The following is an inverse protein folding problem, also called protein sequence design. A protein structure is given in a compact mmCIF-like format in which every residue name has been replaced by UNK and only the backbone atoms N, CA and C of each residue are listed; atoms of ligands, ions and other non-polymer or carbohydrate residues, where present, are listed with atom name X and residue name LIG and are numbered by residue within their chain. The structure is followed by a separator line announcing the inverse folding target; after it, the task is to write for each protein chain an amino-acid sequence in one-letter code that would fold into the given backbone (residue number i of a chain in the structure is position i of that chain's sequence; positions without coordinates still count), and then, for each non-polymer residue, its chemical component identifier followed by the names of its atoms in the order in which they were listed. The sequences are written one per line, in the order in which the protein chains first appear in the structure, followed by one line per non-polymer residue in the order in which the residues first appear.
data_IF_708243061259
#
_entry.id   IF_708243061259
#
_cell.length_a   1.000
_cell.length_b   1.000
_cell.length_c   1.000
_cell.angle_alpha   90.00
_cell.angle_beta   90.00
_cell.angle_gamma   90.00
#
_symmetry.space_group_name_H-M   'P 1'
#
loop_
_entity.id
_entity.type
_entity.pdbx_description
1 polymer ?
#
# COMPACT_ATOMS: atom_id res chain seq x y z
N UNK A 1 -10.03 5.35 11.09
CA UNK A 1 -8.41 5.57 10.08
C UNK A 1 -8.58 5.38 9.11
N UNK A 2 -7.96 6.24 8.39
CA UNK A 2 -7.81 6.04 6.93
C UNK A 2 -5.90 5.81 6.17
N UNK A 3 -5.51 4.98 7.35
CA UNK A 3 -3.92 4.85 6.82
C UNK A 3 -3.83 4.34 5.49
N UNK A 4 -4.29 3.25 5.48
CA UNK A 4 -4.50 2.40 3.82
C UNK A 4 -4.82 3.62 2.37
N UNK A 5 -6.02 4.35 2.96
CA UNK A 5 -6.20 5.41 2.05
C UNK A 5 -4.99 6.49 1.93
N UNK A 6 -4.49 6.90 2.82
CA UNK A 6 -3.66 8.32 2.58
C UNK A 6 -2.65 7.51 2.10
N UNK A 7 -1.83 6.31 2.78
CA UNK A 7 -0.69 6.04 1.61
C UNK A 7 -0.88 5.44 0.22
N UNK A 8 -2.15 4.94 0.06
CA UNK A 8 -2.12 4.76 -1.26
C UNK A 8 -2.46 5.75 -2.45
N UNK A 9 -3.08 7.30 -1.62
CA UNK A 9 -3.12 8.52 -2.80
C UNK A 9 -2.04 8.83 -3.13
N UNK A 10 -0.85 8.45 -2.20
CA UNK A 10 0.43 9.04 -2.64
C UNK A 10 0.92 7.78 -3.47
N UNK A 11 0.88 6.67 -2.99
CA UNK A 11 1.28 5.78 -4.16
C UNK A 11 0.87 5.79 -5.65
N UNK A 12 -0.66 6.32 -5.80
CA UNK A 12 -1.26 6.84 -6.93
C UNK A 12 -0.78 8.27 -7.90
N UNK A 13 -0.35 9.23 -6.81
CA UNK A 13 0.30 10.36 -7.23
C UNK A 13 1.84 10.04 -8.09
N UNK A 14 2.67 9.16 -7.31
CA UNK A 14 3.68 8.78 -7.41
C UNK A 14 3.50 8.10 -8.77
N UNK A 15 2.63 6.90 -8.84
CA UNK A 15 2.67 6.18 -10.09
C UNK A 15 1.79 6.72 -11.72
N UNK A 16 0.83 7.81 -11.37
CA UNK A 16 0.06 8.23 -12.33
C UNK A 16 0.94 9.78 -12.61
N UNK A 17 0.88 10.54 -11.71
CA UNK A 17 1.70 11.84 -12.07
C UNK A 17 2.99 12.20 -12.27
N UNK A 18 3.87 11.25 -11.78
CA UNK A 18 5.25 11.29 -11.90
C UNK A 18 5.61 9.93 -12.44
N UNK A 19 4.65 9.10 -13.06
CA UNK A 19 4.84 8.03 -14.02
C UNK A 19 6.10 6.96 -13.20
N UNK A 20 6.11 6.57 -12.21
CA UNK A 20 6.85 6.16 -11.19
C UNK A 20 6.69 4.67 -10.97
N UNK A 21 7.42 3.59 -10.85
CA UNK A 21 7.09 2.60 -10.41
C UNK A 21 6.58 2.44 -8.75
N UNK A 22 5.41 1.63 -8.67
CA UNK A 22 5.02 1.67 -7.08
C UNK A 22 4.63 0.36 -6.46
N UNK A 23 5.62 0.08 -5.63
CA UNK A 23 4.99 -1.52 -4.99
C UNK A 23 4.33 -1.09 -3.88
N UNK A 24 3.71 -1.99 -3.78
CA UNK A 24 2.23 -2.20 -2.65
C UNK A 24 2.30 -3.46 -1.94
N UNK A 25 2.80 -3.97 -1.07
CA UNK A 25 2.60 -5.05 -0.53
C UNK A 25 1.30 -4.85 0.78
N UNK A 26 0.25 -5.48 0.59
CA UNK A 26 -1.00 -5.56 1.08
C UNK A 26 -1.06 -7.10 1.72
N UNK A 27 -1.28 -6.99 2.84
CA UNK A 27 -1.47 -8.46 3.61
C UNK A 27 -2.62 -8.39 4.41
N UNK A 28 -3.72 -7.05 4.47
CA UNK A 28 -4.81 -6.65 5.02
C UNK A 28 -6.02 -6.81 3.92
N UNK A 29 -5.59 -5.92 2.69
CA UNK A 29 -6.44 -6.14 1.92
C UNK A 29 -6.07 -6.79 0.09
N UNK A 30 -7.49 -7.32 -0.30
CA UNK A 30 -7.40 -7.63 -1.67
C UNK A 30 -6.71 -6.22 -2.76
N UNK A 31 -6.17 -6.83 -3.42
CA UNK A 31 -5.40 -5.97 -4.92
C UNK A 31 -6.75 -5.88 -5.42
N UNK A 32 -7.73 -5.92 -5.92
CA UNK A 32 -9.11 -6.01 -6.60
C UNK A 32 -9.87 -4.88 -5.70
N UNK A 33 -9.68 -4.61 -4.35
CA UNK A 33 -9.95 -3.74 -3.38
C UNK A 33 -9.48 -2.46 -3.02
N UNK A 34 -8.04 -2.71 -3.33
CA UNK A 34 -7.02 -1.29 -3.58
C UNK A 34 -7.20 -0.95 -4.79
N UNK A 35 -7.72 -1.74 -6.02
CA UNK A 35 -7.45 -1.15 -7.43
C UNK A 35 -9.24 0.05 -7.46
N UNK A 36 -9.88 -0.65 -7.00
CA UNK A 36 -11.07 -0.63 -6.62
C UNK A 36 -11.65 1.26 -5.71
N UNK A 37 -10.49 1.12 -4.87
CA UNK A 37 -10.22 2.43 -4.03
C UNK A 37 -9.39 3.65 -5.12
N UNK A 38 -8.15 3.28 -5.69
CA UNK A 38 -7.83 4.45 -6.26
C UNK A 38 -8.41 4.40 -8.01
N UNK A 39 -9.56 3.65 -8.46
CA UNK A 39 -10.26 5.00 -9.70
C UNK A 39 -11.29 5.47 -8.86
N UNK A 40 -11.71 4.78 -7.57
CA UNK A 40 -12.32 5.72 -7.00
C UNK A 40 -11.88 7.28 -6.43
N UNK A 41 -10.63 7.34 -6.07
CA UNK A 41 -9.34 8.52 -5.68
C UNK A 41 -9.82 9.40 -7.14
N UNK A 42 -9.16 8.63 -8.37
CA UNK A 42 -8.60 9.46 -9.36
C UNK A 42 -10.16 9.60 -10.38
N UNK A 43 -10.99 8.84 -10.04
CA UNK A 43 -12.44 9.72 -10.54
C UNK A 43 -13.32 10.77 -9.95
N UNK A 44 -12.77 10.73 -8.41
CA UNK A 44 -13.53 11.52 -7.77
C UNK A 44 -14.84 10.83 -7.44
N UNK A 45 -15.16 9.57 -7.45
CA UNK A 45 -16.20 8.63 -7.67
C UNK A 45 -17.19 8.19 -6.35
N UNK A 46 -17.74 8.73 -6.03
CA UNK A 46 -19.15 7.77 -4.67
C UNK A 46 -18.16 6.41 -4.35
N UNK A 47 -17.54 6.19 -3.34
CA UNK A 47 -16.97 4.54 -3.21
C UNK A 47 -18.29 3.58 -2.93
N UNK A 48 -19.40 3.93 -1.75
CA UNK A 48 -20.86 2.98 -1.98
C UNK A 48 -21.12 2.97 -3.05
N UNK A 49 -21.24 4.16 -4.15
CA UNK A 49 -22.10 3.51 -5.47
C UNK A 49 -21.06 2.95 -6.65
N UNK A 50 -20.12 2.89 -6.50
CA UNK A 50 -19.19 2.03 -7.28
C UNK A 50 -18.86 0.49 -6.55
N UNK A 51 -18.86 0.18 -5.91
CA UNK A 51 -19.36 -1.03 -4.52
C UNK A 51 -20.29 -1.57 -5.12
N UNK A 52 -21.51 -1.12 -5.13
CA UNK A 52 -22.84 -1.30 -5.10
C UNK A 52 -23.28 -1.19 -6.95
N UNK A 53 -22.96 -0.67 -7.73
CA UNK A 53 -23.22 -0.78 -9.12
C UNK A 53 -24.46 0.61 -9.49
N UNK A 54 -24.83 0.79 -8.23
CA UNK A 54 -25.57 2.39 -8.55
C UNK A 54 -24.81 3.79 -9.00
N UNK A 55 -24.42 3.21 -10.01
CA UNK A 55 -23.43 4.52 -11.01
C UNK A 55 -24.62 5.12 -11.97
N UNK A 56 -24.69 6.45 -11.84
CA UNK A 56 -25.33 7.93 -12.63
C UNK A 56 -24.61 7.68 -14.21
N UNK A 57 -25.83 8.25 -14.71
CA UNK A 57 -24.99 8.52 -16.16
C UNK A 57 -23.69 9.26 -15.91
N UNK A 58 -23.70 10.54 -15.06
CA UNK A 58 -22.29 11.21 -15.28
C UNK A 58 -20.90 10.68 -14.31
N UNK A 59 -21.44 9.47 -13.50
CA UNK A 59 -19.99 8.69 -13.32
C UNK A 59 -19.51 8.00 -14.19
N UNK A 60 -20.39 7.31 -15.34
CA UNK A 60 -19.86 6.68 -16.29
C UNK A 60 -18.19 7.20 -17.35
N UNK A 61 -18.55 8.30 -17.62
CA UNK A 61 -17.10 9.07 -17.79
C UNK A 61 -16.10 9.21 -17.53
N UNK A 62 -16.25 9.21 -16.00
CA UNK A 62 -15.29 9.96 -15.21
C UNK A 62 -14.57 8.20 -15.00
N UNK A 63 -15.41 7.31 -14.61
CA UNK A 63 -15.17 5.84 -14.06
C UNK A 63 -14.30 5.31 -15.58
N UNK A 64 -14.38 5.17 -17.15
CA UNK A 64 -13.88 4.57 -17.98
C UNK A 64 -12.94 5.55 -17.98
N UNK A 65 -12.63 6.80 -17.76
CA UNK A 65 -11.24 8.05 -17.66
C UNK A 65 -10.33 7.60 -16.40
N UNK A 66 -10.78 6.74 -14.92
CA UNK A 66 -9.86 6.75 -14.01
C UNK A 66 -9.63 5.36 -14.28
N UNK A 67 -10.35 4.14 -14.44
CA UNK A 67 -9.97 3.11 -15.45
C UNK A 67 -9.00 3.13 -16.39
N UNK A 68 -8.91 4.08 -17.34
CA UNK A 68 -8.02 3.99 -17.98
C UNK A 68 -6.30 4.50 -17.32
N UNK A 69 -6.63 5.69 -16.54
CA UNK A 69 -5.07 6.23 -15.68
C UNK A 69 -4.57 5.06 -14.89
N UNK A 70 -5.51 4.77 -14.22
CA UNK A 70 -5.18 2.83 -13.43
C UNK A 70 -4.39 1.71 -13.80
N UNK A 71 -4.99 1.78 -15.27
CA UNK A 71 -4.60 0.92 -15.75
C UNK A 71 -3.22 1.26 -16.45
N UNK A 72 -2.82 2.47 -16.84
CA UNK A 72 -1.44 2.88 -17.02
C UNK A 72 -0.57 3.32 -16.19
N UNK A 73 -0.76 3.04 -15.20
CA UNK A 73 -0.26 3.23 -14.12
C UNK A 73 0.71 1.84 -13.46
N UNK A 74 1.84 2.30 -13.52
CA UNK A 74 2.79 1.22 -12.78
C UNK A 74 2.72 1.14 -11.25
N UNK A 75 1.57 0.12 -11.01
CA UNK A 75 1.37 0.11 -9.57
C UNK A 75 1.16 -1.16 -9.30
N UNK A 76 2.26 -2.11 -8.50
CA UNK A 76 2.41 -3.49 -8.69
C UNK A 76 1.75 -3.87 -6.84
N UNK A 77 1.13 -4.56 -6.88
CA UNK A 77 0.49 -4.83 -6.07
C UNK A 77 0.61 -6.33 -5.66
N UNK A 78 1.13 -6.82 -4.28
CA UNK A 78 1.32 -7.96 -3.71
C UNK A 78 0.29 -8.37 -2.65
N UNK A 79 -0.49 -9.18 -2.73
CA UNK A 79 -1.96 -9.26 -1.95
C UNK A 79 -1.19 -10.52 -0.85
N UNK A 80 -0.13 -10.86 -0.99
CA UNK A 80 0.02 -11.85 -0.03
C UNK A 80 0.28 -12.07 1.23
N UNK A 81 -0.32 -12.73 2.02
CA UNK A 81 -0.47 -12.69 3.78
C UNK A 81 0.14 -13.01 4.22
N UNK A 82 1.16 -12.39 5.64
CA UNK A 82 2.00 -12.79 6.15
C UNK A 82 3.48 -12.86 5.72
N UNK A 83 3.69 -11.78 4.92
CA UNK A 83 4.94 -11.93 4.48
C UNK A 83 6.22 -11.88 5.65
N UNK A 84 7.41 -12.33 5.38
CA UNK A 84 8.36 -12.14 6.18
C UNK A 84 9.14 -10.61 5.30
N UNK A 85 9.99 -10.16 6.43
CA UNK A 85 10.81 -8.88 6.13
C UNK A 85 11.94 -9.05 4.84
N UNK A 86 12.51 -10.51 4.77
CA UNK A 86 13.18 -11.15 3.87
C UNK A 86 12.63 -11.38 2.60
N UNK A 87 11.10 -12.12 2.35
CA UNK A 87 10.55 -12.23 1.41
C UNK A 87 9.72 -10.72 1.12
N UNK A 88 9.21 -9.67 1.36
CA UNK A 88 9.56 -8.49 0.81
C UNK A 88 10.35 -8.00 0.02
N UNK A 89 11.69 -8.22 1.07
CA UNK A 89 13.02 -7.69 0.47
C UNK A 89 13.55 -8.18 -0.89
N UNK A 90 13.05 -9.75 -1.13
CA UNK A 90 13.50 -10.33 -2.67
C UNK A 90 12.73 -9.94 -3.44
N UNK A 91 11.20 -9.69 -2.92
CA UNK A 91 10.20 -9.24 -3.96
C UNK A 91 10.41 -8.21 -4.70
N UNK A 92 10.75 -7.25 -3.57
CA UNK A 92 11.24 -5.68 -4.03
C UNK A 92 12.42 -5.62 -5.02
N UNK A 93 13.15 -6.42 -4.43
CA UNK A 93 14.49 -6.46 -5.71
C UNK A 93 14.27 -6.98 -6.89
N UNK A 94 13.57 -8.21 -6.66
CA UNK A 94 12.93 -8.35 -8.27
C UNK A 94 12.34 -7.14 -8.98
N UNK A 95 11.43 -6.87 -8.57
CA UNK A 95 10.49 -5.99 -9.58
C UNK A 95 11.56 -4.81 -9.87
N UNK A 96 12.26 -3.90 -9.04
CA UNK A 96 13.03 -2.89 -8.76
C UNK A 96 14.09 -3.12 -10.28
N UNK A 97 14.66 -4.58 -10.60
CA UNK A 97 15.26 -5.01 -11.21
C UNK A 97 14.65 -5.00 -12.65
N UNK A 98 13.01 -4.94 -12.84
CA UNK A 98 12.07 -5.37 -14.10
C UNK A 98 11.74 -4.06 -14.10
N UNK A 99 11.89 -3.07 -13.63
CA UNK A 99 11.72 -1.78 -13.71
C UNK A 99 12.76 -0.61 -14.00
N UNK A 100 13.97 -1.32 -13.69
CA UNK A 100 15.25 -0.39 -13.36
C UNK A 100 15.15 0.23 -11.79
N UNK A 101 14.25 0.59 -11.50
CA UNK A 101 14.12 1.71 -10.25
C UNK A 101 12.45 1.65 -9.83
N UNK A 102 12.44 1.47 -8.69
CA UNK A 102 11.51 2.15 -7.66
C UNK A 102 10.52 3.18 -7.31
N UNK A 103 9.90 3.91 -7.47
CA UNK A 103 9.72 5.14 -7.05
C UNK A 103 8.96 5.33 -5.52
N UNK A 104 8.47 4.27 -5.45
CA UNK A 104 8.05 3.83 -3.77
C UNK A 104 8.00 2.40 -3.53
N UNK A 105 7.94 1.92 -2.33
CA UNK A 105 7.50 0.82 -1.47
C UNK A 105 6.46 1.01 -0.21
N UNK A 106 5.67 0.24 -0.40
CA UNK A 106 4.42 0.59 0.53
C UNK A 106 3.88 -1.00 1.55
N UNK A 107 3.97 -0.61 2.83
CA UNK A 107 3.85 -1.85 3.25
C UNK A 107 2.61 -1.31 4.18
N UNK A 108 1.50 -2.47 3.72
CA UNK A 108 0.02 -2.32 4.43
C UNK A 108 -0.47 -3.59 5.25
N UNK A 109 0.09 -3.88 6.58
CA UNK A 109 1.11 -2.96 7.65
C UNK A 109 1.82 -3.72 8.55
N UNK A 110 2.67 -3.40 9.31
CA UNK A 110 4.21 -3.95 9.76
C UNK A 110 3.31 -5.43 10.67
N UNK A 111 2.60 -5.12 11.47
CA UNK A 111 1.87 -6.02 12.26
C UNK A 111 1.07 -7.44 11.64
N UNK A 112 1.37 -6.96 10.70
CA UNK A 112 0.30 -8.71 9.75
C UNK A 112 1.83 -9.29 9.26
N UNK A 113 3.32 -8.74 9.32
CA UNK A 113 4.11 -9.27 8.66
C UNK A 113 4.32 -10.90 9.46
N UNK A 114 5.28 -11.63 8.92
CA UNK A 114 5.71 -12.75 9.56
C UNK A 114 7.07 -12.40 10.41
N UNK A 115 7.10 -12.84 11.81
CA UNK A 115 8.29 -13.08 12.12
C UNK A 115 9.21 -14.38 12.59
N UNK A 116 9.77 -14.48 13.04
CA UNK A 116 11.04 -15.91 13.06
C UNK A 116 10.67 -15.69 14.74
N UNK A 117 9.49 -15.89 15.47
CA UNK A 117 8.94 -16.92 16.89
C UNK A 117 10.19 -15.38 17.73
N UNK A 118 9.73 -14.82 17.94
CA UNK A 118 10.21 -13.73 19.17
C UNK A 118 9.33 -13.82 20.32
N UNK A 119 9.77 -14.13 22.07
CA UNK A 119 8.74 -14.08 23.11
C UNK A 119 8.17 -12.17 23.60
N UNK A 120 8.27 -11.12 22.68
CA UNK A 120 8.27 -10.38 22.16
C UNK A 120 7.79 -9.03 21.08
N UNK A 121 6.65 -9.12 21.39
CA UNK A 121 6.21 -8.68 19.73
C UNK A 121 6.61 -7.36 19.44
N UNK A 122 7.45 -6.67 20.45
CA UNK A 122 7.76 -5.13 20.46
C UNK A 122 9.56 -5.26 19.47
N UNK A 123 9.85 -6.42 19.99
CA UNK A 123 11.63 -6.65 19.27
C UNK A 123 11.54 -7.44 17.80
N UNK A 124 10.37 -8.05 17.61
CA UNK A 124 10.05 -8.24 16.28
C UNK A 124 9.74 -7.17 15.25
N UNK A 125 8.89 -6.32 15.68
CA UNK A 125 8.79 -5.21 14.91
C UNK A 125 9.93 -4.14 14.42
N UNK A 126 10.90 -3.98 15.76
CA UNK A 126 12.24 -3.41 15.57
C UNK A 126 13.02 -4.01 14.33
N UNK A 127 12.99 -5.65 14.87
CA UNK A 127 14.17 -6.68 13.57
C UNK A 127 12.94 -6.10 12.17
N UNK A 128 12.14 -5.55 12.24
CA UNK A 128 11.31 -5.98 10.83
C UNK A 128 11.36 -4.55 10.12
N UNK A 129 11.46 -3.39 10.84
CA UNK A 129 11.92 -2.10 11.08
C UNK A 129 13.19 -1.85 10.62
N UNK A 130 14.06 -2.49 11.05
CA UNK A 130 15.54 -1.91 10.34
C UNK A 130 15.77 -2.87 9.20
N UNK A 131 14.88 -4.11 9.19
CA UNK A 131 15.31 -4.70 7.52
C UNK A 131 14.44 -3.92 6.37
N UNK A 132 13.72 -3.50 6.49
CA UNK A 132 12.76 -2.88 5.63
C UNK A 132 13.51 -0.81 5.72
N UNK A 133 14.42 -0.57 6.64
CA UNK A 133 15.20 0.43 6.63
C UNK A 133 16.18 0.14 5.64
N UNK A 134 16.92 -1.08 6.01
CA UNK A 134 18.30 -1.80 4.96
C UNK A 134 17.79 -1.85 3.90
N UNK A 135 16.29 -2.15 3.58
CA UNK A 135 15.76 -2.17 2.06
C UNK A 135 15.50 -0.91 1.63
N UNK A 136 15.02 -0.23 2.11
CA UNK A 136 15.01 1.20 1.65
C UNK A 136 16.22 1.98 1.08
N UNK A 137 17.48 1.80 2.06
CA UNK A 137 18.44 1.94 1.38
C UNK A 137 19.16 1.44 0.44
N UNK A 138 19.20 0.27 0.55
CA UNK A 138 19.94 -0.89 -0.89
C UNK A 138 19.10 -0.20 -1.79
N UNK A 139 17.73 -0.07 -2.22
CA UNK A 139 17.05 0.06 -3.28
C UNK A 139 17.19 2.01 -3.49
N UNK A 140 17.58 2.62 -2.42
CA UNK A 140 17.62 4.13 -3.07
C UNK A 140 15.98 4.63 -3.21
N UNK A 141 15.12 3.82 -2.54
CA UNK A 141 13.93 4.12 -2.85
C UNK A 141 13.47 4.18 -1.56
N UNK A 142 12.30 5.57 -1.68
CA UNK A 142 11.33 5.87 -0.35
C UNK A 142 10.10 4.58 0.17
N UNK A 143 10.25 4.75 1.25
CA UNK A 143 9.66 3.51 1.76
C UNK A 143 8.53 3.92 2.88
N UNK A 144 7.39 3.55 2.85
CA UNK A 144 6.05 3.90 3.94
C UNK A 144 5.87 2.50 4.24
N UNK A 145 6.07 2.22 5.40
CA UNK A 145 5.49 1.39 6.42
C UNK A 145 4.13 1.90 7.40
N UNK A 146 3.07 1.12 6.95
CA UNK A 146 1.89 1.51 7.87
C UNK A 146 2.11 0.93 9.04
N UNK A 147 1.96 1.29 10.67
CA UNK A 147 1.58 0.55 11.53
C UNK A 147 0.30 1.20 12.30
N UNK A 148 -0.05 0.36 13.11
CA UNK A 148 -1.39 0.32 14.15
C UNK A 148 -1.03 0.58 15.38
N UNK A 149 -1.96 1.51 15.78
CA UNK A 149 -1.20 2.00 17.38
C UNK A 149 -1.92 1.27 18.60
N UNK A 150 -1.70 0.43 19.59
CA UNK A 150 -2.32 -0.19 20.72
C UNK A 150 -3.59 0.71 20.63
N UNK A 151 -4.48 -0.08 21.15
CA UNK A 151 -6.26 -0.02 21.67
C UNK A 151 -6.12 1.01 22.88
N UNK A 152 -5.16 0.68 23.73
CA UNK A 152 -4.85 1.29 25.08
C UNK A 152 -4.89 2.78 24.89
N UNK A 153 -4.57 3.40 23.86
CA UNK A 153 -4.06 5.17 23.74
C UNK A 153 -5.93 5.68 23.50
N UNK A 154 -6.73 4.73 23.15
CA UNK A 154 -8.24 5.28 23.40
C UNK A 154 -8.91 5.78 24.66
N UNK A 155 -8.17 4.71 25.42
CA UNK A 155 -8.53 4.92 27.03
C UNK A 155 -8.14 6.45 27.84
N UNK A 156 -7.34 6.81 27.56
CA UNK A 156 -6.23 7.95 28.04
C UNK A 156 -7.28 8.83 28.22
N UNK A 157 -7.54 9.24 29.69
CA UNK A 157 -8.26 10.31 30.16
C UNK A 157 -8.43 12.30 29.36
N UNK A 158 -7.31 11.96 29.04
CA UNK A 158 -6.77 13.32 28.26
C UNK A 158 -7.57 13.13 26.59
N UNK A 159 -8.42 13.15 26.46
CA UNK A 159 -9.26 14.10 25.65
C UNK A 159 -9.81 15.20 25.29
#
# INVERSE_FOLDING_TARGET
MGKTSFSMNIGEHVAIAQGLPVAVFSMEMGAVQLAMRMVGSVGLLDQHRMRTGKLTADDWPRLTHAVQQVQEAQIYIDETPGLSSMEVRARARRLARQCGQLGLIIIDYLQLMSSSGGENRATEISEISRSLKGLAKELNCPLIALSQLNRSLEQRPNK
#
